data_IF_065415399317
#
_entry.id   IF_065415399317
#
_cell.length_a   1.000
_cell.length_b   1.000
_cell.length_c   1.000
_cell.angle_alpha   90.00
_cell.angle_beta   90.00
_cell.angle_gamma   90.00
#
_symmetry.space_group_name_H-M   'P 1'
#
loop_
_entity.id
_entity.type
_entity.pdbx_description
1 polymer ?
#
# COMPACT_ATOMS: atom_id res chain seq x y z
N UNK A 1 -21.94 9.93 53.74
CA UNK A 1 -20.46 10.10 53.27
C UNK A 1 -20.31 8.66 52.12
N UNK A 2 -20.62 9.05 51.04
CA UNK A 2 -20.79 8.25 49.86
C UNK A 2 -19.14 8.08 49.05
N UNK A 3 -18.15 7.15 49.00
CA UNK A 3 -16.96 7.70 48.63
C UNK A 3 -17.50 6.42 47.16
N UNK A 4 -17.58 6.82 45.86
CA UNK A 4 -17.59 5.79 45.01
C UNK A 4 -16.23 5.38 44.59
N UNK A 5 -16.06 3.89 44.10
CA UNK A 5 -14.44 3.54 43.80
C UNK A 5 -14.22 4.26 42.48
N UNK A 6 -12.74 4.63 42.03
CA UNK A 6 -12.28 5.05 41.02
C UNK A 6 -11.97 4.33 40.29
N UNK A 7 -12.47 4.43 38.66
CA UNK A 7 -12.39 3.73 37.34
C UNK A 7 -11.37 4.07 36.61
N UNK A 8 -10.15 4.05 36.52
CA UNK A 8 -9.24 4.89 35.81
C UNK A 8 -7.80 3.66 35.66
N UNK A 9 -8.02 2.57 34.91
CA UNK A 9 -6.45 2.14 34.20
C UNK A 9 -6.94 1.04 33.21
N UNK A 10 -7.80 1.09 32.20
CA UNK A 10 -8.36 0.12 31.01
C UNK A 10 -8.60 1.31 30.26
N UNK A 11 -7.52 1.62 29.60
CA UNK A 11 -8.19 2.23 28.32
C UNK A 11 -6.43 3.39 27.88
N UNK A 12 -5.61 2.50 27.52
CA UNK A 12 -4.40 2.92 26.99
C UNK A 12 -3.67 2.00 25.71
N UNK A 13 -4.70 0.90 25.88
CA UNK A 13 -4.23 -0.24 24.36
C UNK A 13 -5.39 -0.72 23.59
N UNK A 14 -6.55 0.02 23.26
CA UNK A 14 -7.48 0.19 22.49
C UNK A 14 -7.21 0.27 21.20
N UNK A 15 -7.00 1.63 20.80
CA UNK A 15 -6.13 2.76 19.76
C UNK A 15 -5.40 1.81 19.07
N UNK A 16 -4.61 1.38 19.03
CA UNK A 16 -3.23 1.03 18.48
C UNK A 16 -3.20 -0.16 18.01
N UNK A 17 -4.17 -1.15 17.63
CA UNK A 17 -4.38 -2.56 17.28
C UNK A 17 -5.13 -2.76 15.97
N UNK A 18 -5.35 -2.22 15.33
CA UNK A 18 -6.88 -2.11 13.72
C UNK A 18 -5.26 -1.89 12.85
N UNK A 19 -4.45 -1.34 12.72
CA UNK A 19 -3.30 -1.25 11.23
C UNK A 19 -2.81 -2.14 11.28
N UNK A 20 -2.04 -3.18 12.30
CA UNK A 20 -1.02 -4.07 12.04
C UNK A 20 -1.63 -5.48 11.83
N UNK A 21 -2.78 -5.69 12.72
CA UNK A 21 -3.67 -6.85 12.46
C UNK A 21 -4.06 -7.21 10.99
N UNK A 22 -4.52 -6.23 9.66
CA UNK A 22 -4.74 -6.81 8.81
C UNK A 22 -3.55 -7.06 7.48
N UNK A 23 -2.27 -5.80 8.02
CA UNK A 23 -1.04 -5.90 7.34
C UNK A 23 -0.33 -8.01 6.96
N UNK A 24 -0.64 -8.63 7.62
CA UNK A 24 -0.73 -10.11 7.32
C UNK A 24 -1.44 -10.22 6.29
N UNK A 25 -2.98 -9.90 6.37
CA UNK A 25 -4.18 -10.53 5.49
C UNK A 25 -3.88 -9.52 3.96
N UNK A 26 -3.29 -8.20 3.94
CA UNK A 26 -3.10 -7.46 3.34
C UNK A 26 -1.96 -8.04 1.59
N UNK A 27 -1.10 -8.60 3.03
CA UNK A 27 0.04 -8.86 2.13
C UNK A 27 0.23 -9.90 1.66
N UNK A 28 -0.95 -10.94 1.81
CA UNK A 28 -1.01 -11.94 1.06
C UNK A 28 -2.41 -11.74 0.15
N UNK A 29 -3.43 -11.02 0.22
CA UNK A 29 -3.72 -10.66 -0.70
C UNK A 29 -2.91 -10.26 -2.12
N UNK A 30 -2.40 -9.48 -1.49
CA UNK A 30 -0.96 -8.06 -2.25
C UNK A 30 -0.19 -9.41 -2.80
N UNK A 31 0.14 -10.45 -2.31
CA UNK A 31 1.13 -11.85 -2.96
C UNK A 31 -0.21 -12.63 -4.06
N UNK A 32 -1.08 -13.01 -3.84
CA UNK A 32 -2.26 -13.51 -4.64
C UNK A 32 -2.14 -12.81 -6.14
N UNK A 33 -2.28 -11.51 -6.01
CA UNK A 33 -2.63 -10.43 -6.84
C UNK A 33 -1.29 -10.68 -7.53
N UNK A 34 0.08 -10.11 -7.06
CA UNK A 34 0.92 -10.02 -7.50
C UNK A 34 1.32 -11.38 -8.22
N UNK A 35 1.31 -12.46 -7.80
CA UNK A 35 1.64 -13.88 -8.96
C UNK A 35 0.55 -14.02 -9.91
N UNK A 36 -0.83 -13.41 -9.60
CA UNK A 36 -1.44 -13.71 -10.95
C UNK A 36 -1.05 -12.98 -11.98
N UNK A 37 -1.00 -11.52 -11.41
CA UNK A 37 -0.42 -10.73 -12.44
C UNK A 37 0.62 -10.78 -13.35
N UNK A 38 1.94 -11.43 -12.39
CA UNK A 38 3.41 -11.96 -12.92
C UNK A 38 3.16 -12.79 -13.96
N UNK A 39 2.38 -14.27 -13.60
CA UNK A 39 2.09 -15.25 -14.73
C UNK A 39 1.02 -14.82 -15.71
N UNK A 40 0.14 -13.79 -15.49
CA UNK A 40 -0.05 -13.29 -16.60
C UNK A 40 0.42 -12.68 -17.57
N UNK A 41 1.41 -11.63 -17.28
CA UNK A 41 2.43 -10.95 -18.05
C UNK A 41 3.01 -11.81 -18.89
N UNK A 42 3.93 -13.06 -18.13
CA UNK A 42 4.32 -13.95 -18.82
C UNK A 42 4.12 -14.83 -19.61
N UNK A 43 2.57 -15.13 -19.55
CA UNK A 43 1.70 -15.87 -20.52
C UNK A 43 1.89 -14.71 -21.41
N UNK A 44 1.62 -13.59 -21.41
CA UNK A 44 1.07 -13.28 -22.48
C UNK A 44 2.46 -12.61 -23.57
N UNK A 45 3.25 -12.44 -23.19
CA UNK A 45 4.63 -12.49 -23.66
C UNK A 45 4.99 -13.86 -24.29
N UNK A 46 4.93 -14.74 -23.55
CA UNK A 46 5.04 -15.96 -25.00
C UNK A 46 3.71 -15.93 -25.99
N UNK A 47 2.50 -15.56 -25.52
CA UNK A 47 1.45 -15.52 -26.64
C UNK A 47 1.82 -14.37 -27.65
N UNK A 48 2.38 -13.14 -27.50
CA UNK A 48 2.58 -12.42 -28.24
C UNK A 48 3.89 -12.17 -29.22
N UNK A 49 4.83 -12.44 -28.36
CA UNK A 49 6.37 -12.18 -28.95
C UNK A 49 6.91 -13.97 -29.15
N UNK A 50 7.93 -14.27 -30.19
CA UNK A 50 9.01 -14.73 -30.20
C UNK A 50 9.82 -15.30 -29.58
N UNK A 51 9.35 -15.55 -27.80
CA UNK A 51 9.93 -15.96 -26.53
C UNK A 51 10.08 -17.54 -26.57
N UNK A 52 11.26 -17.70 -26.92
CA UNK A 52 11.48 -19.16 -26.80
C UNK A 52 11.16 -19.91 -25.20
N UNK A 53 10.45 -20.58 -24.84
CA UNK A 53 10.17 -21.23 -23.68
C UNK A 53 11.59 -21.77 -23.19
N UNK A 54 12.30 -22.02 -23.24
CA UNK A 54 13.81 -21.84 -23.06
C UNK A 54 14.85 -20.82 -22.02
N UNK A 55 14.11 -19.66 -22.42
CA UNK A 55 14.32 -18.85 -21.35
C UNK A 55 13.91 -18.77 -19.54
N UNK A 56 14.53 -19.49 -18.92
CA UNK A 56 14.33 -19.94 -17.82
C UNK A 56 13.89 -18.98 -16.71
N UNK A 57 14.17 -17.75 -17.08
CA UNK A 57 13.67 -16.48 -15.96
C UNK A 57 11.80 -16.36 -16.23
N UNK A 58 11.64 -16.71 -17.13
CA UNK A 58 10.06 -16.42 -17.60
C UNK A 58 9.29 -17.88 -17.22
N UNK A 59 10.00 -18.28 -16.77
CA UNK A 59 9.06 -19.85 -16.42
C UNK A 59 8.58 -19.99 -15.33
N UNK A 60 7.50 -20.62 -14.88
CA UNK A 60 6.42 -20.67 -13.64
C UNK A 60 7.46 -20.53 -12.15
N UNK A 61 8.17 -21.25 -12.36
CA UNK A 61 9.39 -21.14 -10.83
C UNK A 61 9.53 -19.99 -10.36
N UNK A 62 10.67 -19.52 -11.17
CA UNK A 62 11.43 -18.52 -11.54
C UNK A 62 10.36 -17.35 -10.70
N UNK A 63 9.37 -16.76 -11.72
CA UNK A 63 8.43 -16.08 -11.44
C UNK A 63 7.78 -16.08 -10.02
N UNK A 64 7.03 -17.02 -9.73
CA UNK A 64 6.42 -17.43 -8.33
C UNK A 64 7.57 -17.27 -7.17
N UNK A 65 9.18 -17.43 -7.62
CA UNK A 65 9.55 -17.44 -6.28
C UNK A 65 9.86 -15.42 -5.92
N UNK A 66 10.80 -15.06 -7.40
CA UNK A 66 11.01 -13.87 -7.18
C UNK A 66 10.12 -12.60 -6.48
N UNK A 67 8.74 -13.33 -7.68
CA UNK A 67 7.45 -12.21 -6.54
C UNK A 67 7.37 -12.37 -5.20
N UNK A 68 7.51 -13.41 -4.59
CA UNK A 68 7.53 -14.11 -3.08
C UNK A 68 8.30 -13.10 -2.30
N UNK A 69 9.85 -13.42 -2.41
CA UNK A 69 10.58 -12.61 -2.16
C UNK A 69 10.52 -11.16 -2.25
N UNK A 70 9.82 -10.02 -3.13
CA UNK A 70 9.94 -8.88 -3.20
C UNK A 70 8.50 -8.54 -2.64
N UNK A 71 7.55 -9.21 -2.90
CA UNK A 71 6.00 -9.29 -1.71
C UNK A 71 6.43 -9.33 -0.48
N UNK A 72 7.18 -10.00 0.33
CA UNK A 72 7.42 -10.77 1.55
C UNK A 72 8.63 -9.29 2.31
N UNK A 73 9.31 -8.60 1.31
CA UNK A 73 10.61 -7.91 1.47
C UNK A 73 9.26 -6.30 1.51
N UNK A 74 8.80 -5.91 1.02
CA UNK A 74 7.80 -4.88 0.76
C UNK A 74 6.94 -4.69 2.25
N UNK A 75 6.02 -5.97 2.22
CA UNK A 75 5.38 -6.36 3.41
C UNK A 75 6.47 -5.67 4.73
N UNK A 76 7.64 -6.37 4.88
CA UNK A 76 8.48 -6.21 5.98
C UNK A 76 9.02 -4.81 6.09
N UNK A 77 9.53 -3.95 5.10
CA UNK A 77 9.62 -2.90 4.85
C UNK A 77 8.49 -2.30 5.83
N UNK A 78 7.24 -2.13 5.10
CA UNK A 78 6.19 -1.58 5.44
C UNK A 78 5.49 -1.63 6.66
N UNK A 79 5.79 -2.80 7.10
CA UNK A 79 5.27 -3.33 9.09
C UNK A 79 6.40 -2.26 9.35
N UNK A 80 7.84 -2.35 9.53
CA UNK A 80 8.86 -1.68 10.01
C UNK A 80 8.68 0.36 9.63
N UNK A 81 8.47 0.55 8.80
CA UNK A 81 7.73 1.85 8.58
C UNK A 81 6.15 2.31 9.38
N UNK A 82 5.50 1.59 9.49
CA UNK A 82 4.46 1.95 10.23
C UNK A 82 4.99 2.12 11.48
N UNK A 83 5.48 1.14 12.49
CA UNK A 83 6.28 0.95 13.44
C UNK A 83 7.07 2.04 14.11
N UNK A 84 7.74 2.61 13.16
CA UNK A 84 8.90 3.65 13.52
C UNK A 84 8.91 5.25 12.59
N UNK A 85 8.51 5.09 12.00
CA UNK A 85 8.64 6.01 11.03
C UNK A 85 7.95 7.02 11.10
N UNK A 86 7.85 8.79 10.97
CA UNK A 86 7.16 9.26 11.19
C UNK A 86 6.18 10.14 10.23
N UNK A 87 6.56 9.49 8.84
CA UNK A 87 6.00 9.45 7.68
C UNK A 87 5.96 8.43 6.73
N UNK A 88 5.50 7.38 7.46
CA UNK A 88 5.51 5.74 7.01
C UNK A 88 4.81 5.39 5.37
N UNK A 89 3.86 6.15 4.77
CA UNK A 89 3.70 6.62 3.29
C UNK A 89 4.88 6.82 2.75
N UNK A 90 5.11 8.42 2.99
CA UNK A 90 5.76 9.01 1.91
C UNK A 90 7.52 8.16 1.65
N UNK A 91 7.57 7.73 2.89
CA UNK A 91 9.23 6.86 3.04
C UNK A 91 9.07 5.83 2.58
N UNK A 92 7.80 4.78 2.37
CA UNK A 92 7.36 3.53 1.77
C UNK A 92 7.67 3.99 0.46
N UNK A 93 6.56 4.98 -0.30
CA UNK A 93 6.94 5.36 -1.94
C UNK A 93 8.25 5.29 -2.26
N UNK A 94 9.32 6.16 -1.72
CA UNK A 94 10.67 6.43 -2.04
C UNK A 94 11.05 5.31 -1.72
N UNK A 95 11.02 4.09 -0.96
CA UNK A 95 12.00 3.30 -0.73
C UNK A 95 11.74 1.98 -2.22
N UNK A 96 10.33 2.19 -2.29
CA UNK A 96 9.09 1.44 -3.72
C UNK A 96 10.38 1.05 -4.91
N UNK A 97 10.24 2.86 -4.70
CA UNK A 97 11.08 3.58 -6.32
C UNK A 97 12.27 3.35 -6.15
N UNK A 98 13.17 3.34 -4.95
CA UNK A 98 14.53 3.14 -5.09
C UNK A 98 14.89 1.26 -5.19
N UNK A 99 14.26 0.30 -4.91
CA UNK A 99 13.96 -1.16 -4.53
C UNK A 99 13.71 -1.46 -6.18
N UNK A 100 12.65 -0.79 -6.90
CA UNK A 100 11.97 -0.64 -7.83
C UNK A 100 13.51 -0.87 -8.78
N UNK A 101 13.85 0.90 -9.04
CA UNK A 101 15.10 0.40 -9.98
C UNK A 101 16.44 -0.44 -9.77
N UNK A 102 16.46 -0.82 -8.08
CA UNK A 102 17.87 -1.93 -8.19
C UNK A 102 17.38 -2.97 -8.57
N UNK A 103 16.05 -3.75 -8.83
CA UNK A 103 15.64 -4.83 -9.11
C UNK A 103 15.65 -4.93 -10.19
N UNK A 104 15.51 -3.30 -11.30
CA UNK A 104 16.12 -3.45 -12.25
C UNK A 104 17.07 -3.85 -12.89
N UNK A 105 18.46 -3.87 -12.13
CA UNK A 105 19.56 -4.07 -12.64
C UNK A 105 20.03 -5.31 -12.85
N UNK A 106 19.50 -6.69 -12.31
CA UNK A 106 19.68 -7.70 -12.58
C UNK A 106 18.87 -8.00 -14.01
N UNK A 107 17.84 -7.44 -14.40
CA UNK A 107 17.58 -7.24 -15.65
C UNK A 107 18.60 -6.63 -16.96
N UNK A 108 19.30 -5.34 -16.45
CA UNK A 108 19.96 -5.21 -17.19
C UNK A 108 21.45 -5.56 -17.41
N UNK A 109 21.72 -6.41 -16.08
CA UNK A 109 22.75 -7.23 -16.36
C UNK A 109 22.49 -8.61 -16.74
N UNK A 110 21.33 -9.08 -16.57
CA UNK A 110 21.01 -10.06 -17.78
C UNK A 110 21.28 -9.78 -19.16
N UNK A 111 20.35 -9.13 -19.67
CA UNK A 111 20.75 -8.98 -21.00
C UNK A 111 21.99 -8.69 -21.25
N UNK A 112 22.75 -7.74 -20.35
CA UNK A 112 24.00 -7.15 -21.08
C UNK A 112 25.08 -8.49 -21.16
N UNK A 113 25.15 -9.61 -20.36
CA UNK A 113 25.50 -10.34 -20.11
C UNK A 113 24.73 -12.07 -20.97
N UNK A 114 24.49 -11.56 -21.37
CA UNK A 114 23.11 -12.48 -21.82
C UNK A 114 23.12 -14.22 -21.28
N UNK A 115 23.11 -14.50 -20.11
CA UNK A 115 24.08 -15.62 -19.70
C UNK A 115 23.12 -16.55 -19.45
N UNK A 116 21.75 -16.65 -20.38
CA UNK A 116 20.87 -17.71 -20.43
C UNK A 116 20.67 -17.82 -22.25
N UNK A 117 20.19 -19.31 -22.69
CA UNK A 117 20.14 -18.86 -24.04
C UNK A 117 18.57 -18.56 -24.32
N UNK A 118 18.40 -17.91 -25.74
CA UNK A 118 17.49 -17.14 -25.96
C UNK A 118 17.04 -15.79 -25.47
N UNK A 119 18.08 -15.01 -24.62
CA UNK A 119 17.86 -14.00 -23.98
C UNK A 119 17.65 -13.24 -25.04
N UNK A 120 16.54 -12.30 -25.26
CA UNK A 120 16.08 -11.50 -26.19
C UNK A 120 15.64 -10.00 -25.10
N UNK A 121 15.38 -8.35 -26.40
CA UNK A 121 15.45 -7.70 -25.47
C UNK A 121 14.18 -7.71 -25.20
N UNK A 122 12.90 -7.98 -26.13
CA UNK A 122 11.62 -8.74 -25.31
C UNK A 122 11.58 -9.46 -24.00
N UNK A 123 12.17 -10.42 -24.00
CA UNK A 123 12.08 -11.14 -22.59
C UNK A 123 12.65 -10.52 -20.88
N UNK A 124 13.40 -9.73 -21.78
CA UNK A 124 13.87 -8.64 -20.72
C UNK A 124 12.91 -7.55 -20.13
N UNK A 125 12.52 -6.87 -21.38
CA UNK A 125 11.38 -6.26 -20.83
C UNK A 125 9.84 -6.96 -20.56
N UNK A 126 9.90 -8.01 -20.99
CA UNK A 126 8.65 -8.29 -19.79
C UNK A 126 9.15 -8.58 -18.27
N UNK A 127 9.95 -9.33 -18.22
CA UNK A 127 10.41 -9.20 -16.91
C UNK A 127 10.78 -8.34 -15.91
N UNK A 128 11.17 -7.13 -16.65
CA UNK A 128 11.00 -5.23 -16.34
C UNK A 128 9.76 -5.28 -15.81
N UNK A 129 8.73 -5.44 -16.43
CA UNK A 129 7.25 -5.33 -16.77
C UNK A 129 6.43 -5.97 -15.59
N UNK A 130 7.35 -6.93 -14.89
CA UNK A 130 6.65 -7.97 -13.73
C UNK A 130 7.17 -7.32 -12.62
N UNK A 131 8.08 -6.92 -12.61
CA UNK A 131 8.60 -6.09 -11.60
C UNK A 131 8.12 -4.20 -10.98
N UNK A 132 7.96 -4.08 -12.28
CA UNK A 132 7.09 -2.56 -12.26
C UNK A 132 5.50 -3.24 -11.38
N UNK A 133 4.96 -4.26 -12.37
CA UNK A 133 3.41 -4.60 -11.79
C UNK A 133 3.50 -4.96 -9.80
N UNK A 134 4.65 -5.81 -10.02
CA UNK A 134 4.57 -5.92 -8.56
C UNK A 134 4.92 -4.86 -7.12
N UNK A 135 5.67 -4.16 -8.43
CA UNK A 135 5.76 -2.81 -7.00
C UNK A 135 4.75 -1.74 -6.90
N UNK A 136 3.96 -1.90 -8.12
CA UNK A 136 2.79 -0.80 -8.16
C UNK A 136 2.09 -1.18 -7.47
N UNK A 137 1.78 -2.88 -7.60
CA UNK A 137 0.69 -3.43 -6.34
C UNK A 137 0.76 -3.61 -4.87
N UNK A 138 2.13 -3.78 -4.74
CA UNK A 138 2.68 -3.29 -3.00
C UNK A 138 2.28 -2.26 -2.67
N UNK A 139 3.10 -1.16 -3.58
CA UNK A 139 2.65 0.48 -3.21
C UNK A 139 1.16 0.60 -3.05
N UNK A 140 0.11 0.31 -3.89
CA UNK A 140 -1.21 0.24 -3.70
C UNK A 140 -2.01 0.09 -2.38
N UNK A 141 -1.60 -1.60 -2.45
CA UNK A 141 -2.51 -2.08 -2.01
C UNK A 141 -2.59 -2.00 -0.59
N UNK A 142 -0.72 -2.11 -0.38
CA UNK A 142 0.02 -1.87 1.36
C UNK A 142 -0.68 0.13 1.75
N UNK A 143 -0.45 0.74 0.63
CA UNK A 143 -0.79 2.25 0.84
C UNK A 143 -2.25 2.71 1.13
N UNK A 144 -3.17 1.81 0.45
CA UNK A 144 -4.80 2.38 0.51
C UNK A 144 -5.45 1.45 1.41
N UNK A 145 -5.13 0.14 1.68
CA UNK A 145 -5.89 -0.64 2.40
C UNK A 145 -4.99 -0.53 4.13
N UNK A 146 -4.10 0.25 4.21
CA UNK A 146 -3.88 0.52 5.59
C UNK A 146 -3.84 1.75 5.87
N UNK A 147 -4.28 2.47 4.89
CA UNK A 147 -4.89 3.81 5.19
C UNK A 147 -6.37 3.78 5.07
N UNK A 148 -7.48 4.33 6.23
CA UNK A 148 -8.67 4.19 5.81
C UNK A 148 -9.01 5.53 5.51
N UNK A 149 -9.72 5.97 4.60
CA UNK A 149 -10.64 6.90 4.02
C UNK A 149 -10.74 7.92 5.26
N UNK A 150 -10.12 9.26 5.43
CA UNK A 150 -11.30 9.59 6.46
C UNK A 150 -12.44 10.61 5.68
N UNK A 151 -13.69 9.58 6.25
CA UNK A 151 -14.98 9.15 5.70
C UNK A 151 -15.36 10.56 7.11
N UNK A 152 -14.57 11.42 7.31
CA UNK A 152 -14.90 12.65 8.15
C UNK A 152 -14.52 13.66 7.95
N UNK A 153 -14.45 14.78 6.42
CA UNK A 153 -14.27 15.50 6.24
C UNK A 153 -15.46 15.95 5.73
N UNK A 154 -17.16 15.11 4.92
CA UNK A 154 -17.50 15.26 4.03
C UNK A 154 -18.83 15.71 5.10
N UNK A 155 -18.81 15.24 6.24
CA UNK A 155 -20.01 14.95 7.07
C UNK A 155 -19.75 16.15 8.47
N UNK A 156 -18.54 16.84 8.78
CA UNK A 156 -18.28 17.89 9.37
C UNK A 156 -18.41 19.76 8.73
N UNK A 157 -18.51 19.64 7.36
CA UNK A 157 -18.88 20.87 6.73
C UNK A 157 -19.87 20.90 6.88
N UNK A 158 -21.02 19.89 6.68
CA UNK A 158 -22.85 20.50 6.89
C UNK A 158 -23.17 19.99 7.89
N UNK A 159 -22.82 19.55 9.06
CA UNK A 159 -22.91 20.05 10.74
C UNK A 159 -22.59 21.39 11.31
N UNK A 160 -21.48 21.94 10.57
CA UNK A 160 -20.99 23.64 11.33
C UNK A 160 -21.85 24.55 10.71
N UNK A 161 -22.58 24.26 9.28
CA UNK A 161 -23.48 25.40 8.99
C UNK A 161 -25.17 25.34 9.41
N UNK A 162 -24.99 23.99 10.25
CA UNK A 162 -26.64 23.74 10.59
C UNK A 162 -26.67 24.18 12.24
N UNK A 163 -25.76 23.98 12.82
CA UNK A 163 -25.31 24.45 14.21
C UNK A 163 -25.18 26.40 14.84
N UNK A 164 -25.54 26.99 13.66
CA UNK A 164 -25.77 28.70 14.32
C UNK A 164 -26.59 28.62 14.97
N UNK A 165 -26.88 29.38 15.87
CA UNK A 165 -28.07 29.18 16.60
C UNK A 165 -28.15 30.91 16.82
N UNK A 166 -29.06 31.31 15.81
CA UNK A 166 -28.91 32.82 15.43
C UNK A 166 -28.83 33.75 17.22
N UNK A 167 -28.89 34.24 17.37
CA UNK A 167 -28.73 34.83 18.78
C UNK A 167 -29.84 35.47 19.47
N UNK A 168 -30.74 34.90 19.86
CA UNK A 168 -31.94 35.60 20.53
C UNK A 168 -31.81 36.60 21.73
N UNK A 169 -30.87 37.47 21.20
CA UNK A 169 -30.62 38.32 22.45
C UNK A 169 -30.80 39.83 21.87
N UNK A 170 -31.64 39.97 20.65
CA UNK A 170 -31.33 41.35 20.01
C UNK A 170 -33.06 41.72 20.17
N UNK A 171 -34.01 40.55 20.23
CA UNK A 171 -35.26 41.03 19.89
C UNK A 171 -36.21 41.33 21.44
N UNK A 172 -35.57 41.47 22.58
CA UNK A 172 -36.37 41.98 23.50
C UNK A 172 -35.53 43.04 24.48
N UNK A 173 -35.67 44.31 24.08
CA UNK A 173 -35.73 45.36 24.25
C UNK A 173 -37.12 46.03 24.52
N UNK A 174 -37.51 46.03 26.64
CA UNK A 174 -39.04 47.08 26.38
C UNK A 174 -38.33 48.31 26.54
N UNK A 175 -39.36 49.07 26.08
CA UNK A 175 -38.99 50.01 26.37
C UNK A 175 -40.15 50.89 27.96
N UNK A 176 -39.07 51.00 28.59
CA UNK A 176 -39.86 51.73 30.41
C UNK A 176 -39.61 53.30 30.27
N UNK A 177 -40.16 53.63 31.66
CA UNK A 177 -40.90 54.52 31.44
C UNK A 177 -40.33 55.81 31.97
N UNK A 178 -40.16 56.90 31.87
CA UNK A 178 -39.77 58.26 32.35
C UNK A 178 -40.52 59.62 31.63
#
# INVERSE_FOLDING_TARGET
>A
MSSNPLPATTNLNIEEHIALRRVPAVGLLTLVVALISNILIGTISYALFPISGAFIPLNLIPIAFWTLVGVLGAVLVFSILVRFATHPLATFSKITLIVLLLSLIPDLVLFYMSPFPATTPLAVIALMLMHVSTATLCLGFLTSLCTEPDVKTADNETYNDSAQPTNASDIINPLEPT
#
